data_IF_584595539295
#
_entry.id   IF_584595539295
#
_cell.length_a   1.000
_cell.length_b   1.000
_cell.length_c   1.000
_cell.angle_alpha   90.00
_cell.angle_beta   90.00
_cell.angle_gamma   90.00
#
_symmetry.space_group_name_H-M   'P 1'
#
loop_
_entity.id
_entity.type
_entity.pdbx_description
1 polymer ?
#
# COMPACT_ATOMS: atom_id res chain seq x y z
N UNK A 1 21.15 -2.71 -10.44
CA UNK A 1 19.90 -2.99 -10.19
C UNK A 1 18.67 -2.44 -9.72
N UNK A 2 17.63 -2.29 -10.05
CA UNK A 2 16.53 -0.69 -9.70
C UNK A 2 16.43 -1.39 -8.18
N UNK A 3 16.52 -0.24 -7.48
CA UNK A 3 16.27 -0.44 -6.22
C UNK A 3 14.94 -0.63 -5.29
N UNK A 4 14.19 -1.58 -5.25
CA UNK A 4 12.54 -1.61 -4.80
C UNK A 4 12.28 -0.49 -3.97
N UNK A 5 11.46 0.14 -4.05
CA UNK A 5 10.82 1.20 -3.25
C UNK A 5 10.41 0.33 -2.12
N UNK A 6 10.45 0.46 -0.76
CA UNK A 6 9.89 0.06 0.21
C UNK A 6 8.36 0.32 0.97
N UNK A 7 7.68 -0.26 1.76
CA UNK A 7 6.61 0.51 2.58
C UNK A 7 6.70 1.47 3.14
N UNK A 8 7.85 1.91 3.91
CA UNK A 8 8.29 3.05 4.91
C UNK A 8 8.37 4.44 3.69
N UNK A 9 9.40 3.68 2.76
CA UNK A 9 9.62 4.65 0.95
C UNK A 9 8.29 5.21 1.12
N UNK A 10 7.51 4.30 0.70
CA UNK A 10 6.04 5.04 0.08
C UNK A 10 5.20 5.64 1.17
N UNK A 11 5.29 5.43 2.53
CA UNK A 11 4.47 6.02 3.63
C UNK A 11 4.49 7.18 3.75
N UNK A 12 6.29 8.14 3.92
CA UNK A 12 6.78 8.83 4.08
C UNK A 12 6.29 10.06 2.33
N UNK A 13 6.29 9.16 1.02
CA UNK A 13 5.76 10.22 0.22
C UNK A 13 4.56 10.46 0.35
N UNK A 14 3.60 9.62 0.88
CA UNK A 14 2.17 9.93 1.19
C UNK A 14 2.03 11.18 1.98
N UNK A 15 2.80 10.79 3.30
CA UNK A 15 2.80 12.03 3.81
C UNK A 15 3.14 13.58 3.51
N UNK A 16 4.75 13.49 2.51
CA UNK A 16 4.77 14.54 1.95
C UNK A 16 4.09 15.04 1.15
N UNK A 17 3.13 14.63 0.09
CA UNK A 17 1.93 14.60 -0.88
C UNK A 17 0.97 15.38 0.45
N UNK A 18 0.52 14.59 1.09
CA UNK A 18 -0.21 15.40 2.22
C UNK A 18 -0.10 16.56 2.85
N UNK A 19 1.22 16.90 3.03
CA UNK A 19 1.72 17.98 3.22
C UNK A 19 1.90 19.52 2.60
N UNK A 20 2.12 18.88 0.93
CA UNK A 20 1.47 19.79 -0.24
C UNK A 20 -0.16 19.80 -0.31
N UNK A 21 -1.09 18.96 -0.24
CA UNK A 21 -1.93 19.11 -0.04
C UNK A 21 -2.90 20.39 0.59
N UNK A 22 -2.31 20.06 2.10
CA UNK A 22 -2.43 21.55 2.96
C UNK A 22 -2.11 22.64 2.58
N UNK A 23 -1.13 22.70 1.76
CA UNK A 23 -0.69 24.22 1.84
C UNK A 23 -1.67 25.12 0.55
N UNK A 24 -2.19 26.51 1.63
CA UNK A 24 -3.35 27.27 1.22
C UNK A 24 -3.00 27.78 -0.53
N UNK A 25 -1.23 27.98 -1.03
CA UNK A 25 -1.13 28.07 -2.31
C UNK A 25 -1.48 27.51 -3.17
N UNK A 26 -1.86 25.42 -2.86
CA UNK A 26 -1.40 24.74 -4.07
C UNK A 26 -2.71 25.25 -4.80
N UNK A 27 -2.00 24.89 -6.30
CA UNK A 27 -3.26 25.17 -7.26
C UNK A 27 -4.10 23.75 -7.94
N UNK A 28 -5.38 24.27 -8.27
CA UNK A 28 -5.89 22.78 -8.56
C UNK A 28 -5.27 22.09 -9.57
N UNK A 29 -4.51 22.11 -10.21
CA UNK A 29 -4.25 21.41 -11.08
C UNK A 29 -2.88 20.60 -10.82
N UNK A 30 -2.17 21.50 -9.46
CA UNK A 30 -1.35 20.75 -8.98
C UNK A 30 -1.82 19.54 -8.22
N UNK A 31 -2.86 20.07 -7.26
CA UNK A 31 -3.53 19.27 -6.15
C UNK A 31 -4.09 18.00 -6.80
N UNK A 32 -4.72 18.20 -7.91
CA UNK A 32 -5.09 16.49 -8.89
C UNK A 32 -3.71 15.71 -8.90
N UNK A 33 -2.79 16.37 -9.69
CA UNK A 33 -2.20 15.44 -10.25
C UNK A 33 -1.01 14.92 -8.87
N UNK A 34 -0.96 15.87 -7.45
CA UNK A 34 -0.58 14.95 -6.12
C UNK A 34 -1.49 13.85 -5.49
N UNK A 35 -3.13 14.21 -6.14
CA UNK A 35 -3.94 13.30 -5.71
C UNK A 35 -3.46 12.14 -6.67
N UNK A 36 -3.50 12.01 -7.78
CA UNK A 36 -3.43 10.71 -8.97
C UNK A 36 -2.05 10.18 -8.36
N UNK A 37 -0.95 10.54 -8.27
CA UNK A 37 0.64 10.42 -7.42
C UNK A 37 -0.06 9.36 -6.29
N UNK A 38 -0.66 9.63 -5.19
CA UNK A 38 -0.77 9.49 -4.02
C UNK A 38 -1.76 8.23 -4.80
N UNK A 39 -2.64 8.05 -4.76
CA UNK A 39 -3.32 6.97 -5.71
C UNK A 39 -2.98 6.10 -5.87
N UNK A 40 -1.69 5.81 -6.83
CA UNK A 40 -0.82 4.99 -7.49
C UNK A 40 0.24 4.21 -6.21
N UNK A 41 0.72 5.19 -5.42
CA UNK A 41 1.69 5.43 -4.20
C UNK A 41 0.25 4.02 -3.13
N UNK A 42 -0.70 4.84 -2.69
CA UNK A 42 -1.71 3.41 -1.91
C UNK A 42 -1.63 1.93 -2.49
N UNK A 43 -2.14 2.17 -4.17
CA UNK A 43 -2.24 0.92 -4.65
C UNK A 43 -0.83 0.31 -4.38
N UNK A 44 0.36 0.19 -4.50
CA UNK A 44 1.65 -0.27 -4.31
C UNK A 44 1.85 -0.69 -2.89
N UNK A 45 1.18 0.32 -2.00
CA UNK A 45 1.66 -0.04 -0.62
C UNK A 45 0.85 -0.98 -0.42
N UNK A 46 -0.39 -1.04 -0.69
CA UNK A 46 -0.96 -2.18 -0.25
C UNK A 46 -1.12 -3.82 -1.27
N UNK A 47 -0.14 -3.68 -1.91
CA UNK A 47 0.33 -5.04 -2.97
C UNK A 47 1.39 -5.51 -1.81
N UNK A 48 2.01 -4.49 -1.33
CA UNK A 48 2.99 -4.87 -0.23
C UNK A 48 3.11 -5.63 0.76
N UNK A 49 1.45 -4.84 1.66
CA UNK A 49 0.97 -5.45 2.45
C UNK A 49 0.77 -6.55 2.07
N UNK A 50 -0.30 -6.53 0.78
CA UNK A 50 -1.34 -7.96 0.22
C UNK A 50 0.07 -9.21 0.14
N UNK A 51 1.29 -8.93 0.05
CA UNK A 51 2.23 -10.09 -0.15
C UNK A 51 2.90 -10.30 0.96
N UNK A 52 3.03 -9.46 2.24
CA UNK A 52 3.41 -9.63 3.55
C UNK A 52 2.03 -10.41 4.23
N UNK A 53 1.04 -10.20 3.73
CA UNK A 53 -0.25 -10.88 4.91
C UNK A 53 -0.56 -11.94 3.84
N UNK A 54 -0.48 -12.11 2.81
CA UNK A 54 -0.62 -13.52 1.81
C UNK A 54 0.60 -14.32 2.86
N UNK A 55 1.68 -14.30 3.51
CA UNK A 55 2.35 -15.00 4.14
C UNK A 55 1.41 -14.76 5.53
N UNK A 56 0.34 -14.27 6.12
CA UNK A 56 -0.46 -14.42 6.78
C UNK A 56 -1.79 -15.09 6.62
N UNK A 57 -2.50 -14.76 5.37
CA UNK A 57 -4.00 -15.17 5.13
C UNK A 57 -4.16 -16.83 5.03
N UNK A 58 -3.27 -17.35 5.78
CA UNK A 58 -3.00 -18.92 5.93
C UNK A 58 -3.91 -19.15 7.04
N UNK A 59 -4.76 -18.38 7.68
CA UNK A 59 -5.88 -18.60 8.43
C UNK A 59 -7.15 -18.47 7.98
N UNK A 60 -7.85 -19.09 7.30
CA UNK A 60 -9.07 -19.24 7.09
C UNK A 60 -10.23 -19.61 8.00
N UNK A 61 -11.01 -19.13 8.64
CA UNK A 61 -11.77 -19.55 9.81
C UNK A 61 -13.05 -20.18 9.04
N UNK A 62 -13.35 -21.61 8.94
CA UNK A 62 -14.12 -22.68 8.81
C UNK A 62 -14.55 -22.82 10.74
N UNK A 63 -15.91 -22.93 11.29
CA UNK A 63 -16.58 -22.81 11.78
C UNK A 63 -15.49 -22.97 12.99
N UNK A 64 -14.85 -22.15 13.67
CA UNK A 64 -14.60 -21.86 15.26
C UNK A 64 -13.23 -22.42 15.54
N UNK A 65 -12.57 -23.57 14.31
CA UNK A 65 -11.20 -24.50 14.32
C UNK A 65 -10.85 -23.87 13.27
N UNK A 66 -9.40 -23.44 14.06
CA UNK A 66 -8.41 -22.94 13.46
C UNK A 66 -7.49 -23.76 12.28
N UNK A 67 -7.53 -24.22 11.41
CA UNK A 67 -6.69 -24.87 10.46
C UNK A 67 -5.76 -24.50 10.01
N UNK A 68 -4.44 -24.77 9.51
CA UNK A 68 -3.55 -24.16 8.76
C UNK A 68 -3.12 -24.86 7.41
N UNK A 69 -3.96 -24.56 6.22
CA UNK A 69 -3.59 -25.06 4.71
C UNK A 69 -2.44 -24.91 3.94
N UNK A 70 -1.21 -25.73 4.18
CA UNK A 70 -0.40 -25.25 3.22
C UNK A 70 -0.71 -25.10 1.88
N UNK A 71 0.29 -23.28 0.92
CA UNK A 71 -0.47 -23.42 -0.19
C UNK A 71 0.38 -23.90 -1.40
N UNK A 72 -0.34 -25.05 -1.65
CA UNK A 72 -0.07 -25.91 -3.26
C UNK A 72 0.54 -24.89 -4.05
N UNK A 73 1.33 -24.74 -4.57
CA UNK A 73 1.38 -23.87 -5.92
C UNK A 73 1.37 -25.28 -6.68
N UNK A 74 0.88 -25.84 -7.30
CA UNK A 74 0.88 -26.75 -8.40
C UNK A 74 2.23 -27.48 -8.99
#
# INVERSE_FOLDING_TARGET
MAKKVTFEEKLKKLEENLKKLEDTEIGLDEAIKIYEESKKIISDANKILDDASGKVKKIIDKNNEYELEDFEDK
#
